data_IF_948996506803
#
_entry.id   IF_948996506803
#
_cell.length_a   1.000
_cell.length_b   1.000
_cell.length_c   1.000
_cell.angle_alpha   90.00
_cell.angle_beta   90.00
_cell.angle_gamma   90.00
#
_symmetry.space_group_name_H-M   'P 1'
#
loop_
_entity.id
_entity.type
_entity.pdbx_description
1 polymer ?
#
# COMPACT_ATOMS: atom_id res chain seq x y z
N UNK A 1 -4.41 21.85 10.87
CA UNK A 1 -5.22 20.88 10.08
C UNK A 1 -4.23 19.74 11.01
N UNK A 2 -5.76 19.35 11.89
CA UNK A 2 -5.12 18.25 12.77
C UNK A 2 -5.23 16.68 12.63
N UNK A 3 -6.44 16.79 11.67
CA UNK A 3 -7.06 15.50 11.29
C UNK A 3 -6.53 14.90 10.25
N UNK A 4 -4.73 15.02 9.70
CA UNK A 4 -4.45 14.56 8.92
C UNK A 4 -3.17 13.58 9.42
N UNK A 5 -2.67 13.82 10.17
CA UNK A 5 -1.43 13.13 11.28
C UNK A 5 -1.83 12.22 12.31
N UNK A 6 -1.51 11.36 12.61
CA UNK A 6 -1.99 10.67 13.52
C UNK A 6 -0.49 9.85 14.08
N UNK A 7 -0.61 9.90 15.34
CA UNK A 7 0.71 9.48 15.97
C UNK A 7 0.18 8.27 17.38
N UNK A 8 0.96 7.34 17.56
CA UNK A 8 1.25 5.96 18.39
C UNK A 8 2.81 6.18 18.90
N UNK A 9 2.79 5.84 20.39
CA UNK A 9 4.09 5.66 21.02
C UNK A 9 3.96 4.24 21.24
N UNK A 10 3.31 3.08 20.65
CA UNK A 10 3.21 1.90 21.01
C UNK A 10 2.94 1.25 20.13
N UNK A 11 3.19 1.25 18.63
CA UNK A 11 2.55 0.73 17.40
C UNK A 11 3.35 0.32 16.73
N UNK A 12 4.28 -1.01 17.13
CA UNK A 12 5.43 -1.36 16.53
C UNK A 12 5.33 -2.39 16.07
N UNK A 13 4.07 -3.59 16.09
CA UNK A 13 3.89 -4.82 15.35
C UNK A 13 3.70 -4.91 14.14
N UNK A 14 3.91 -3.94 13.10
CA UNK A 14 4.32 -3.92 11.99
C UNK A 14 5.40 -3.39 11.24
N UNK A 15 6.07 -3.48 10.30
CA UNK A 15 7.15 -3.15 9.83
C UNK A 15 6.53 -1.06 9.11
N UNK A 16 7.64 -0.89 8.91
CA UNK A 16 7.30 0.42 8.39
C UNK A 16 7.05 0.14 7.02
N UNK A 17 6.30 1.48 6.36
CA UNK A 17 5.39 1.17 5.27
C UNK A 17 4.01 0.46 5.27
N UNK A 18 3.62 -0.43 6.24
CA UNK A 18 2.57 -1.63 6.07
C UNK A 18 2.01 -1.35 5.94
N UNK A 19 1.27 0.40 6.18
CA UNK A 19 -0.07 1.00 5.95
C UNK A 19 0.09 1.80 4.68
N UNK A 20 1.01 1.77 4.48
CA UNK A 20 1.14 2.63 2.87
C UNK A 20 0.16 2.15 2.09
N UNK A 21 -0.70 3.24 1.52
CA UNK A 21 -1.53 3.17 0.37
C UNK A 21 -2.96 2.16 1.00
N UNK A 22 -3.00 2.23 1.95
CA UNK A 22 -3.57 1.47 2.49
C UNK A 22 -4.93 2.73 3.12
N UNK A 23 -5.70 2.53 4.47
CA UNK A 23 -7.06 3.03 4.21
C UNK A 23 -7.52 3.30 6.44
N UNK A 24 -7.45 4.51 6.83
CA UNK A 24 -7.79 4.60 8.01
C UNK A 24 -9.48 4.70 8.08
N UNK A 25 -10.16 4.09 8.76
CA UNK A 25 -10.90 4.36 9.31
C UNK A 25 -11.72 5.02 10.54
N UNK A 26 -12.59 6.11 10.42
CA UNK A 26 -13.09 5.94 11.81
C UNK A 26 -14.35 5.27 12.47
N UNK A 27 -13.88 4.74 13.69
CA UNK A 27 -15.31 3.44 14.10
C UNK A 27 -15.91 4.21 15.12
N UNK A 28 -16.23 5.59 16.26
CA UNK A 28 -16.23 6.06 17.07
C UNK A 28 -16.75 7.51 16.75
N UNK A 29 -16.89 8.19 18.07
CA UNK A 29 -17.18 9.30 17.64
C UNK A 29 -17.58 10.26 16.76
N UNK A 30 -17.82 11.77 16.69
CA UNK A 30 -18.46 12.98 15.48
C UNK A 30 -18.26 12.38 14.62
N UNK A 31 -16.60 12.25 14.42
CA UNK A 31 -16.04 11.20 12.76
C UNK A 31 -16.24 9.84 12.09
N UNK A 32 -17.44 9.34 13.64
CA UNK A 32 -17.31 7.73 12.95
C UNK A 32 -18.15 7.70 11.20
N UNK A 33 -17.86 6.55 10.81
CA UNK A 33 -17.41 6.24 9.49
C UNK A 33 -17.16 7.21 8.47
N UNK A 34 -16.42 8.13 8.58
CA UNK A 34 -15.43 8.90 8.15
C UNK A 34 -14.03 8.13 7.73
N UNK A 35 -13.50 8.09 6.52
CA UNK A 35 -12.22 7.39 6.13
C UNK A 35 -11.28 8.51 5.71
N UNK A 36 -10.16 8.12 5.21
CA UNK A 36 -9.22 8.35 4.56
C UNK A 36 -8.01 7.33 3.82
N UNK A 37 -7.31 7.88 2.88
CA UNK A 37 -6.19 7.37 2.59
C UNK A 37 -4.92 7.37 2.95
N UNK A 38 -4.35 6.59 3.49
CA UNK A 38 -2.95 6.40 4.02
C UNK A 38 -1.78 6.90 3.21
N UNK A 39 -1.03 7.70 3.06
CA UNK A 39 -0.02 8.18 2.43
C UNK A 39 1.55 8.30 2.55
N UNK A 40 1.88 7.74 3.90
CA UNK A 40 2.99 7.58 4.90
C UNK A 40 2.59 7.15 5.78
N UNK A 41 3.40 5.88 6.25
CA UNK A 41 3.26 5.37 7.38
C UNK A 41 4.90 5.22 8.17
N UNK A 42 4.94 5.40 8.96
CA UNK A 42 6.81 5.56 9.06
C UNK A 42 7.00 6.04 10.47
N UNK A 43 8.60 5.61 11.30
CA UNK A 43 8.77 5.95 11.94
C UNK A 43 9.16 7.14 12.39
N UNK A 44 8.96 7.93 14.17
CA UNK A 44 9.63 8.98 14.23
C UNK A 44 10.46 8.56 15.45
N UNK A 45 11.47 8.37 15.78
CA UNK A 45 12.14 7.33 17.20
C UNK A 45 11.19 5.99 17.45
N UNK A 46 10.84 6.36 18.30
CA UNK A 46 9.57 4.96 18.76
C UNK A 46 8.20 4.76 18.57
N UNK A 47 7.59 6.52 17.87
CA UNK A 47 6.51 6.57 17.66
C UNK A 47 6.12 6.23 16.16
N UNK A 48 4.88 5.55 15.99
CA UNK A 48 4.36 5.68 14.56
C UNK A 48 3.80 7.17 14.25
N UNK A 49 4.16 6.98 12.72
CA UNK A 49 3.58 7.93 12.76
C UNK A 49 2.90 7.85 10.96
N UNK A 50 1.59 8.42 10.94
CA UNK A 50 0.89 8.08 9.72
C UNK A 50 -0.12 9.10 8.98
N UNK A 51 0.25 9.26 8.11
CA UNK A 51 -0.23 11.19 7.51
C UNK A 51 -1.03 10.43 6.34
N UNK A 52 -2.33 11.17 6.18
CA UNK A 52 -3.21 10.76 5.15
C UNK A 52 -3.18 11.85 4.13
N UNK A 53 -3.66 11.40 2.77
CA UNK A 53 -3.71 12.21 1.87
C UNK A 53 -4.20 13.56 2.02
N UNK A 54 -5.96 13.33 2.12
CA UNK A 54 -6.34 14.69 3.08
C UNK A 54 -6.86 14.31 4.35
N UNK A 55 -7.08 15.70 5.26
CA UNK A 55 -7.61 15.21 6.52
C UNK A 55 -8.96 15.06 6.68
N UNK A 56 -9.24 14.25 7.65
CA UNK A 56 -10.48 13.70 8.15
C UNK A 56 -11.60 15.26 8.55
N UNK A 57 -12.92 15.17 7.38
CA UNK A 57 -13.52 16.56 8.13
C UNK A 57 -14.04 16.43 8.83
N UNK A 58 -13.63 16.13 10.18
CA UNK A 58 -14.75 16.06 11.72
C UNK A 58 -13.70 16.27 12.51
N UNK A 59 -14.64 16.41 13.63
CA UNK A 59 -13.79 16.21 15.11
C UNK A 59 -13.49 15.03 15.40
N UNK A 60 -12.02 14.60 15.06
CA UNK A 60 -11.23 13.46 15.90
C UNK A 60 -10.30 14.05 17.19
N UNK A 61 -11.08 13.70 18.49
CA UNK A 61 -10.06 13.74 20.03
C UNK A 61 -9.72 12.52 19.96
N UNK A 62 -8.67 12.73 20.71
CA UNK A 62 -7.73 12.02 21.21
C UNK A 62 -8.63 10.99 21.49
N UNK A 63 -7.65 9.44 21.37
CA UNK A 63 -8.75 8.78 22.06
C UNK A 63 -9.61 7.80 21.08
N UNK A 64 -10.17 8.70 20.40
CA UNK A 64 -10.99 8.13 19.02
C UNK A 64 -10.43 6.86 18.30
N UNK A 65 -11.69 6.14 18.23
CA UNK A 65 -11.13 4.51 17.78
C UNK A 65 -11.14 4.64 16.46
N UNK A 66 -9.83 3.86 15.58
CA UNK A 66 -9.40 3.87 13.92
C UNK A 66 -8.70 2.60 14.01
N UNK A 67 -9.62 2.09 12.65
CA UNK A 67 -9.46 1.22 12.00
C UNK A 67 -8.20 1.08 11.16
N UNK A 68 -6.98 0.74 10.42
CA UNK A 68 -5.85 0.59 10.08
C UNK A 68 -6.02 -0.36 8.79
N UNK A 69 -6.18 -0.65 7.47
CA UNK A 69 -6.09 -1.56 6.75
C UNK A 69 -5.02 -1.72 6.17
N UNK A 70 -4.32 -2.65 5.91
CA UNK A 70 -3.03 -2.87 5.05
C UNK A 70 -2.85 -2.34 4.03
N UNK A 71 -1.82 -1.40 3.59
CA UNK A 71 -1.75 -0.95 2.57
C UNK A 71 -1.43 -1.88 1.05
N UNK A 72 -1.77 -1.80 -0.20
CA UNK A 72 -1.68 -2.59 -1.39
C UNK A 72 -1.40 -1.23 -2.74
N UNK A 73 0.52 -2.24 -2.88
CA UNK A 73 0.88 -0.63 -3.48
C UNK A 73 0.54 -1.09 -5.14
N UNK A 74 -0.39 -2.91 -5.43
CA UNK A 74 -0.87 -3.31 -6.37
C UNK A 74 0.20 -3.74 -7.29
N UNK A 75 1.22 -3.88 -6.94
CA UNK A 75 2.37 -4.67 -7.18
C UNK A 75 2.43 -6.80 -6.94
N UNK A 76 2.51 -7.20 -7.90
CA UNK A 76 2.73 -8.63 -7.90
C UNK A 76 3.44 -9.12 -6.56
N UNK A 77 4.36 -8.90 -6.30
CA UNK A 77 5.48 -9.49 -4.96
C UNK A 77 4.71 -9.28 -3.75
N UNK A 78 4.40 -8.08 -3.67
CA UNK A 78 3.57 -7.25 -2.34
C UNK A 78 2.29 -8.39 -2.41
N UNK A 79 1.49 -8.74 -3.31
CA UNK A 79 0.15 -9.87 -3.45
C UNK A 79 0.86 -11.05 -2.91
N UNK A 80 1.72 -11.38 -3.30
CA UNK A 80 1.97 -12.55 -2.54
C UNK A 80 3.01 -12.76 -1.64
N UNK A 81 3.36 -11.66 -1.05
CA UNK A 81 4.45 -11.70 0.01
C UNK A 81 3.86 -11.52 1.70
N UNK A 82 2.69 -10.38 1.16
CA UNK A 82 2.14 -9.73 2.31
C UNK A 82 0.93 -10.14 2.50
N UNK A 83 -0.12 -10.47 1.12
CA UNK A 83 -1.16 -10.79 1.32
C UNK A 83 -2.01 -12.20 0.84
N UNK A 84 -0.57 -13.12 0.54
CA UNK A 84 -0.43 -14.42 0.12
C UNK A 84 -2.01 -14.34 -0.76
N UNK A 85 -1.80 -13.37 -1.83
CA UNK A 85 -3.20 -13.60 -2.64
C UNK A 85 -3.03 -13.24 -4.20
N UNK A 86 -1.69 -13.97 -4.70
CA UNK A 86 -1.26 -13.82 -5.88
C UNK A 86 -2.51 -15.03 -6.30
N UNK A 87 -3.10 -15.49 -6.26
CA UNK A 87 -4.12 -15.98 -7.44
C UNK A 87 -5.35 -15.26 -7.67
N UNK A 88 -5.53 -14.06 -7.08
CA UNK A 88 -6.25 -13.15 -7.64
C UNK A 88 -5.95 -11.91 -7.93
N UNK A 89 -4.29 -11.92 -7.90
CA UNK A 89 -3.71 -10.43 -8.79
C UNK A 89 -4.20 -10.74 -10.44
N UNK A 90 -5.07 -9.35 -10.59
CA UNK A 90 -5.73 -8.72 -11.45
C UNK A 90 -4.35 -8.12 -12.66
N UNK A 91 -3.36 -8.07 -11.96
CA UNK A 91 -2.47 -7.00 -13.08
C UNK A 91 -1.78 -7.96 -13.99
N UNK A 92 -0.77 -7.42 -15.26
CA UNK A 92 -0.50 -7.59 -16.30
C UNK A 92 1.13 -7.85 -15.90
N UNK A 93 2.05 -9.08 -15.20
CA UNK A 93 2.93 -8.81 -15.02
C UNK A 93 4.16 -9.25 -15.73
N UNK A 94 3.82 -9.51 -16.74
CA UNK A 94 4.50 -10.30 -18.16
C UNK A 94 4.56 -9.70 -19.28
N UNK A 95 3.56 -8.87 -19.46
CA UNK A 95 3.27 -7.96 -20.49
C UNK A 95 4.50 -7.14 -21.39
N UNK A 96 4.49 -8.35 -22.85
CA UNK A 96 6.56 -7.53 -23.29
C UNK A 96 6.15 -6.03 -23.30
N UNK A 97 7.32 -5.42 -23.45
CA UNK A 97 7.28 -3.74 -23.68
C UNK A 97 7.00 -4.08 -25.41
N UNK A 98 6.47 -2.56 -26.31
CA UNK A 98 6.42 -1.86 -27.22
C UNK A 98 7.63 -2.94 -28.88
N UNK A 99 9.17 -2.76 -28.19
CA UNK A 99 10.03 -3.70 -28.58
C UNK A 99 9.75 -4.79 -28.84
N UNK A 100 9.25 -5.76 -27.70
CA UNK A 100 9.23 -6.98 -28.44
C UNK A 100 8.07 -7.18 -29.55
N UNK A 101 7.17 -6.26 -29.77
CA UNK A 101 6.37 -6.90 -31.27
C UNK A 101 6.85 -6.75 -32.46
N UNK A 102 8.19 -5.78 -32.02
CA UNK A 102 8.47 -5.48 -33.45
C UNK A 102 10.16 -6.25 -33.56
N UNK A 103 10.64 -6.92 -32.69
CA UNK A 103 11.46 -7.90 -32.65
C UNK A 103 11.27 -8.89 -33.68
N UNK A 104 12.25 -9.25 -34.82
CA UNK A 104 12.61 -10.54 -35.57
C UNK A 104 13.50 -11.40 -35.34
N UNK A 105 13.34 -12.76 -35.58
CA UNK A 105 13.95 -13.84 -34.16
C UNK A 105 15.57 -13.77 -35.25
N UNK A 106 16.32 -13.68 -34.77
CA UNK A 106 17.78 -13.92 -35.14
C UNK A 106 18.69 -15.23 -34.59
N UNK A 107 19.06 -15.99 -35.42
CA UNK A 107 19.46 -17.11 -35.08
C UNK A 107 20.85 -17.27 -34.16
N UNK A 108 21.32 -16.21 -33.98
CA UNK A 108 22.84 -15.78 -32.67
C UNK A 108 22.25 -15.22 -31.35
N UNK A 109 20.48 -15.02 -31.47
CA UNK A 109 20.07 -15.35 -30.28
C UNK A 109 19.80 -16.04 -29.18
N UNK A 110 19.37 -15.88 -28.09
CA UNK A 110 18.60 -16.78 -27.27
C UNK A 110 17.43 -17.49 -27.44
N UNK A 111 17.45 -18.39 -28.09
CA UNK A 111 16.11 -18.91 -28.16
C UNK A 111 15.47 -20.28 -27.73
N UNK A 112 15.93 -20.36 -26.63
CA UNK A 112 16.14 -21.77 -25.85
C UNK A 112 14.50 -21.50 -24.89
N UNK A 113 13.67 -20.75 -24.90
CA UNK A 113 12.21 -21.15 -24.23
C UNK A 113 12.31 -20.84 -22.78
N UNK A 114 13.08 -19.77 -22.41
CA UNK A 114 13.11 -19.32 -21.49
C UNK A 114 12.20 -18.11 -20.47
N UNK A 115 12.12 -17.96 -19.52
CA UNK A 115 11.44 -16.24 -18.80
C UNK A 115 12.21 -15.54 -19.57
N UNK A 116 11.81 -14.16 -19.62
CA UNK A 116 12.61 -12.93 -20.20
C UNK A 116 11.83 -11.88 -18.93
N UNK A 117 11.37 -12.32 -17.76
CA UNK A 117 11.35 -11.79 -17.03
C UNK A 117 12.52 -11.12 -15.96
#
# INVERSE_FOLDING_TARGET
QEAQYFRWGAFLGFEEGWFARGRLDVLDGPAAGLWGMIKLDYFKGAERVVELWEPIRGPLPEGTAVRLTAGCDKRMETCRLKFNNLINFQGFPDLPNEDWMMAVPRSDGANGGGSRR
#
